data_IF_377684527347
#
_entry.id   IF_377684527347
#
_cell.length_a   1.000
_cell.length_b   1.000
_cell.length_c   1.000
_cell.angle_alpha   90.00
_cell.angle_beta   90.00
_cell.angle_gamma   90.00
#
_symmetry.space_group_name_H-M   'P 1'
#
loop_
_entity.id
_entity.type
_entity.pdbx_description
1 polymer ?
#
# COMPACT_ATOMS: atom_id res chain seq x y z
N UNK A 1 22.81 16.32 32.45
CA UNK A 1 22.57 15.98 30.87
C UNK A 1 21.16 15.93 30.45
N UNK A 2 20.38 17.09 29.39
CA UNK A 2 19.04 16.98 29.22
C UNK A 2 19.30 15.51 28.21
N UNK A 3 18.14 14.91 27.92
CA UNK A 3 18.02 14.27 27.32
C UNK A 3 17.91 14.17 25.91
N UNK A 4 18.76 14.29 24.57
CA UNK A 4 18.85 14.56 23.50
C UNK A 4 17.33 14.09 22.98
N UNK A 5 16.45 14.82 22.57
CA UNK A 5 15.43 14.90 21.97
C UNK A 5 15.66 13.91 20.36
N UNK A 6 15.52 12.59 20.91
CA UNK A 6 15.62 12.06 19.65
C UNK A 6 13.96 12.21 18.43
N UNK A 7 14.53 12.89 17.47
CA UNK A 7 13.64 13.78 16.31
C UNK A 7 12.53 12.09 16.10
N UNK A 8 11.78 12.48 16.37
CA UNK A 8 10.61 11.34 15.73
C UNK A 8 10.48 11.22 14.68
N UNK A 9 10.84 10.11 13.83
CA UNK A 9 10.79 9.48 12.25
C UNK A 9 9.48 9.74 11.74
N UNK A 10 9.36 10.24 11.57
CA UNK A 10 7.24 10.69 11.02
C UNK A 10 7.71 10.29 9.64
N UNK A 11 6.63 9.25 8.90
CA UNK A 11 6.27 8.82 7.87
C UNK A 11 4.85 9.15 7.84
N UNK A 12 4.34 9.56 6.41
CA UNK A 12 2.89 10.37 5.64
C UNK A 12 2.39 8.93 4.78
N UNK A 13 0.72 8.72 5.18
CA UNK A 13 0.35 7.51 4.23
C UNK A 13 -0.81 8.16 3.70
N UNK A 14 -0.72 8.14 2.55
CA UNK A 14 -2.41 8.44 1.94
C UNK A 14 -2.97 7.08 1.54
N UNK A 15 -4.13 6.30 1.77
CA UNK A 15 -4.59 5.72 1.11
C UNK A 15 -6.46 5.57 1.56
N UNK A 16 -7.09 5.68 0.63
CA UNK A 16 -8.06 5.27 0.29
C UNK A 16 -9.32 4.47 1.53
N UNK A 17 -9.13 3.39 1.62
CA UNK A 17 -9.98 2.55 2.02
C UNK A 17 -9.67 2.13 3.49
N UNK A 18 -10.61 1.66 4.43
CA UNK A 18 -10.44 1.53 5.70
C UNK A 18 -9.93 0.43 5.96
N UNK A 19 -9.56 -0.67 4.78
CA UNK A 19 -8.90 -1.63 4.95
C UNK A 19 -7.46 -1.71 5.01
N UNK A 20 -6.82 -0.88 3.94
CA UNK A 20 -5.18 -0.50 3.89
C UNK A 20 -5.31 0.08 5.37
N UNK A 21 -5.89 1.06 5.53
CA UNK A 21 -5.39 1.79 6.30
C UNK A 21 -5.80 1.15 8.28
N UNK A 22 -6.57 -0.14 8.33
CA UNK A 22 -6.40 -0.98 9.37
C UNK A 22 -5.27 -2.06 9.65
N UNK A 23 -4.83 -2.69 8.37
CA UNK A 23 -3.86 -3.55 7.91
C UNK A 23 -2.68 -2.47 8.41
N UNK A 24 -2.06 -1.31 7.92
CA UNK A 24 -1.06 -0.83 8.00
C UNK A 24 -1.20 -0.09 9.57
N UNK A 25 -1.89 0.44 9.89
CA UNK A 25 -1.88 0.95 11.37
C UNK A 25 -1.11 -0.11 12.10
N UNK A 26 -1.86 -1.36 12.41
CA UNK A 26 -1.82 -2.74 12.72
C UNK A 26 -0.11 -2.93 12.96
N UNK A 27 0.21 -2.99 11.17
CA UNK A 27 1.62 -3.31 10.70
C UNK A 27 2.37 -2.53 11.88
N UNK A 28 2.25 -1.19 11.83
CA UNK A 28 3.42 0.15 12.37
C UNK A 28 2.86 -0.45 13.46
N UNK A 29 2.34 -0.70 14.69
CA UNK A 29 2.10 -0.82 16.26
C UNK A 29 3.08 -2.19 16.23
N UNK A 30 3.42 -3.02 15.90
CA UNK A 30 3.86 -4.30 16.07
C UNK A 30 5.18 -4.20 15.24
N UNK A 31 5.10 -3.89 14.01
CA UNK A 31 6.83 -4.06 13.28
C UNK A 31 7.70 -2.63 13.41
N UNK A 32 7.19 -1.45 13.37
CA UNK A 32 7.87 -0.63 13.38
C UNK A 32 7.50 0.56 14.75
N UNK A 33 7.58 -0.17 15.78
CA UNK A 33 7.71 0.65 16.88
C UNK A 33 8.67 2.12 17.36
N UNK A 34 8.04 3.01 17.36
CA UNK A 34 8.92 4.47 17.61
C UNK A 34 8.96 4.97 16.28
N UNK A 35 8.46 4.41 14.90
CA UNK A 35 8.43 5.25 13.74
C UNK A 35 6.68 5.75 13.67
N UNK A 36 6.92 6.60 13.73
CA UNK A 36 5.19 7.71 13.66
C UNK A 36 4.51 7.64 12.39
N UNK A 37 3.40 6.44 11.94
CA UNK A 37 2.73 7.02 11.38
C UNK A 37 1.12 8.24 10.99
N UNK A 38 1.32 8.88 10.04
CA UNK A 38 0.31 9.81 9.46
C UNK A 38 -0.50 9.35 8.99
N UNK A 39 -1.35 9.31 8.99
CA UNK A 39 -2.61 8.38 7.98
C UNK A 39 -3.28 9.87 7.18
N UNK A 40 -3.64 10.01 6.04
CA UNK A 40 -4.67 10.93 5.29
C UNK A 40 -5.36 10.43 4.21
N UNK A 41 -6.23 10.74 3.76
CA UNK A 41 -6.86 11.98 4.91
C UNK A 41 -7.45 11.45 6.10
N UNK A 42 -7.48 12.31 7.06
CA UNK A 42 -8.07 12.27 8.05
C UNK A 42 -9.84 11.30 8.18
N UNK A 43 -10.38 12.36 7.21
CA UNK A 43 -12.04 11.96 6.77
C UNK A 43 -11.95 11.15 5.69
N UNK A 44 -12.60 10.20 5.70
CA UNK A 44 -12.94 9.29 4.22
C UNK A 44 -13.29 10.53 2.67
N UNK A 45 -12.79 10.77 2.03
CA UNK A 45 -13.18 10.95 0.78
C UNK A 45 -12.71 10.73 -0.50
N UNK A 46 -13.23 11.12 -1.66
CA UNK A 46 -13.15 10.57 -3.08
C UNK A 46 -11.63 10.20 -3.57
N UNK A 47 -11.34 9.58 -4.33
CA UNK A 47 -9.89 9.35 -4.82
C UNK A 47 -9.21 10.44 -5.53
N UNK A 48 -10.31 11.50 -5.83
CA UNK A 48 -9.49 12.90 -6.07
C UNK A 48 -9.09 13.62 -5.55
N UNK A 49 -10.01 13.47 -4.27
CA UNK A 49 -9.27 14.42 -3.25
C UNK A 49 -7.99 13.86 -2.40
N UNK A 50 -7.95 12.70 -2.48
CA UNK A 50 -6.80 11.98 -1.73
C UNK A 50 -5.05 12.54 -2.87
N UNK A 51 -5.80 12.01 -4.21
CA UNK A 51 -4.62 12.41 -5.56
C UNK A 51 -4.16 13.89 -5.25
N UNK A 52 -5.20 14.63 -5.28
CA UNK A 52 -4.49 16.45 -5.51
C UNK A 52 -4.33 16.55 -3.31
N UNK A 53 -4.72 15.80 -2.49
CA UNK A 53 -3.90 16.02 -1.43
C UNK A 53 -2.76 15.15 -1.25
N UNK A 54 -2.21 14.60 -2.07
CA UNK A 54 -1.08 13.95 -1.93
C UNK A 54 -0.07 14.92 -2.96
N UNK A 55 -0.28 15.49 -4.33
CA UNK A 55 0.01 16.54 -4.63
C UNK A 55 0.77 17.93 -4.03
N UNK A 56 -0.36 17.91 -3.08
CA UNK A 56 -0.30 19.29 -2.27
C UNK A 56 0.68 19.26 -1.52
N UNK A 57 0.75 17.88 -0.57
CA UNK A 57 1.42 17.74 0.55
C UNK A 57 2.91 17.75 0.03
N UNK A 58 3.70 17.60 -1.95
CA UNK A 58 4.96 17.31 -1.96
C UNK A 58 5.53 18.70 -2.20
N UNK A 59 4.43 19.61 -2.16
CA UNK A 59 5.30 21.37 -2.24
C UNK A 59 5.11 21.93 -0.76
N UNK A 60 4.48 21.17 0.03
CA UNK A 60 4.85 21.80 1.66
C UNK A 60 5.71 22.23 2.35
N UNK A 61 6.51 22.69 2.91
CA UNK A 61 7.73 22.85 3.63
C UNK A 61 7.84 21.60 4.35
N UNK A 62 6.99 21.10 5.13
CA UNK A 62 6.51 19.90 6.40
C UNK A 62 7.17 18.84 5.55
N UNK A 63 7.18 18.63 3.96
CA UNK A 63 7.16 17.38 3.58
C UNK A 63 8.87 17.33 3.85
N UNK A 64 9.29 17.86 3.59
CA UNK A 64 10.79 17.55 3.81
C UNK A 64 11.69 17.47 4.76
N UNK A 65 11.00 16.77 6.32
CA UNK A 65 10.77 16.73 7.20
C UNK A 65 10.80 14.96 7.52
N UNK A 66 9.86 14.86 7.21
CA UNK A 66 9.10 13.58 6.20
C UNK A 66 10.32 12.51 5.95
N UNK A 67 10.42 11.09 6.34
CA UNK A 67 11.25 10.15 6.31
C UNK A 67 10.72 9.51 5.09
N UNK A 68 9.66 9.35 4.57
CA UNK A 68 8.52 8.75 3.27
C UNK A 68 7.20 9.16 3.47
N UNK A 69 6.98 9.67 2.26
CA UNK A 69 5.61 9.46 1.73
C UNK A 69 5.45 8.60 0.98
N UNK A 70 3.51 8.06 1.45
CA UNK A 70 3.07 7.08 0.38
C UNK A 70 1.90 7.19 0.28
N UNK A 71 2.06 7.11 -1.64
CA UNK A 71 0.18 6.84 -1.85
C UNK A 71 -0.25 5.39 -1.94
N UNK A 72 -0.71 5.05 -1.33
CA UNK A 72 -1.11 3.56 -1.59
C UNK A 72 -2.78 3.59 -1.99
N UNK A 73 -2.64 2.59 -3.55
CA UNK A 73 -3.75 2.83 -4.03
C UNK A 73 -4.37 1.15 -4.47
N UNK A 74 -5.58 1.34 -4.66
CA UNK A 74 -6.39 0.37 -5.30
C UNK A 74 -6.83 0.83 -6.40
N UNK A 75 -6.13 -0.29 -8.05
CA UNK A 75 -6.21 0.30 -8.97
C UNK A 75 -8.20 -0.12 -9.83
N UNK A 76 -8.75 -1.10 -9.07
CA UNK A 76 -9.52 -1.54 -9.59
C UNK A 76 -10.44 -0.06 -8.95
N UNK A 77 -10.79 0.27 -8.51
CA UNK A 77 -11.34 1.75 -7.82
C UNK A 77 -11.17 2.82 -8.92
N UNK A 78 -9.94 3.05 -8.87
CA UNK A 78 -9.46 3.90 -10.32
C UNK A 78 -10.07 3.05 -11.48
N UNK A 79 -10.52 2.34 -12.20
CA UNK A 79 -11.29 1.56 -12.93
C UNK A 79 -12.52 1.85 -12.79
N UNK A 80 -13.37 1.30 -12.07
CA UNK A 80 -14.84 1.52 -11.63
C UNK A 80 -15.21 2.54 -11.81
N UNK A 81 -14.30 4.08 -11.02
CA UNK A 81 -14.67 5.44 -10.79
C UNK A 81 -14.40 6.03 -12.21
N UNK A 82 -13.54 5.56 -12.76
CA UNK A 82 -13.03 6.08 -14.54
C UNK A 82 -12.51 7.33 -13.95
N UNK A 83 -11.63 7.32 -12.93
CA UNK A 83 -10.42 8.20 -12.51
C UNK A 83 -9.07 7.72 -13.17
N UNK A 84 -9.09 6.93 -13.66
CA UNK A 84 -7.23 6.08 -14.15
C UNK A 84 -7.09 7.48 -15.25
N UNK A 85 -7.79 8.43 -15.78
CA UNK A 85 -7.08 9.80 -16.68
C UNK A 85 -6.43 10.63 -15.52
N UNK A 86 -7.34 10.84 -14.93
CA UNK A 86 -6.59 11.50 -13.51
C UNK A 86 -5.14 10.81 -13.13
N UNK A 87 -5.40 10.05 -12.74
CA UNK A 87 -4.13 9.25 -12.10
C UNK A 87 -2.68 9.49 -12.98
N UNK A 88 -3.32 8.96 -14.17
CA UNK A 88 -1.98 9.31 -15.62
C UNK A 88 -1.45 10.40 -15.27
N UNK A 89 -2.08 11.82 -15.50
CA UNK A 89 -1.69 12.51 -15.08
C UNK A 89 -0.87 13.15 -13.75
N UNK A 90 -1.63 12.77 -13.20
CA UNK A 90 -0.79 13.11 -11.87
C UNK A 90 0.25 12.14 -11.79
N UNK A 91 0.69 10.84 -12.43
CA UNK A 91 1.97 10.17 -12.13
C UNK A 91 2.52 10.73 -13.07
N UNK A 92 2.24 11.23 -14.17
CA UNK A 92 2.81 11.99 -15.17
C UNK A 92 4.09 13.17 -14.81
N UNK A 93 3.13 14.02 -13.57
CA UNK A 93 3.43 15.09 -12.93
C UNK A 93 4.59 14.78 -11.68
N UNK A 94 4.36 13.70 -11.19
CA UNK A 94 4.92 13.33 -10.16
C UNK A 94 6.41 12.72 -10.84
N UNK A 95 6.63 12.20 -11.97
CA UNK A 95 7.41 11.69 -12.70
C UNK A 95 8.76 12.74 -12.90
N UNK A 96 7.96 14.25 -13.30
CA UNK A 96 8.48 15.02 -13.45
C UNK A 96 9.11 15.36 -12.61
N UNK A 97 8.89 15.52 -11.24
CA UNK A 97 9.68 16.22 -10.27
C UNK A 97 10.53 15.18 -10.18
N UNK A 98 10.61 14.32 -10.43
CA UNK A 98 11.91 13.56 -10.29
C UNK A 98 12.32 13.27 -8.69
N UNK A 99 12.00 13.26 -8.02
CA UNK A 99 12.39 13.77 -6.31
C UNK A 99 12.38 11.93 -6.00
N UNK A 100 12.48 11.22 -4.97
CA UNK A 100 12.69 9.74 -4.42
C UNK A 100 12.07 10.05 -3.04
N UNK A 101 11.79 11.47 -2.72
CA UNK A 101 10.59 11.26 -1.43
C UNK A 101 9.44 10.81 -1.18
N UNK A 102 8.95 10.49 -2.24
CA UNK A 102 7.84 10.08 -2.06
C UNK A 102 7.66 8.19 -3.07
N UNK A 103 6.35 7.67 -2.79
CA UNK A 103 6.16 6.11 -3.44
C UNK A 103 4.77 6.13 -3.78
N UNK A 104 4.54 5.50 -4.56
CA UNK A 104 3.42 4.96 -5.20
C UNK A 104 3.07 3.58 -4.96
N UNK A 105 2.18 3.19 -4.01
CA UNK A 105 2.33 2.04 -3.85
C UNK A 105 0.72 1.41 -4.74
N UNK A 106 0.98 0.91 -5.47
CA UNK A 106 -0.29 0.85 -6.79
C UNK A 106 -0.75 -1.14 -6.48
N UNK A 107 -1.93 -1.36 -6.10
CA UNK A 107 -2.73 -2.67 -6.65
C UNK A 107 -3.42 -3.13 -6.93
N UNK A 108 -3.03 -4.19 -7.94
CA UNK A 108 -3.95 -4.49 -9.01
C UNK A 108 -4.41 -6.16 -8.96
N UNK A 109 -5.93 -6.19 -8.74
CA UNK A 109 -6.61 -5.06 -8.36
C UNK A 109 -7.43 -3.91 -7.22
N UNK A 110 -6.76 -4.77 -5.98
CA UNK A 110 -6.42 -4.53 -4.70
C UNK A 110 -5.96 -4.64 -3.71
N UNK A 111 -5.53 -4.20 -2.76
CA UNK A 111 -4.74 -4.70 -1.63
C UNK A 111 -4.85 -6.36 -1.17
N UNK A 112 -6.20 -6.56 -1.30
CA UNK A 112 -6.44 -8.25 -1.06
C UNK A 112 -5.16 -9.47 -1.96
N UNK A 113 -4.95 -8.52 -3.00
CA UNK A 113 -3.67 -9.49 -4.08
C UNK A 113 -2.45 -9.42 -2.70
N UNK A 114 -2.47 -8.53 -2.31
CA UNK A 114 -1.18 -8.91 -1.26
C UNK A 114 -1.48 -9.86 0.16
N UNK A 115 -2.42 -9.80 0.61
CA UNK A 115 -2.88 -10.37 1.38
C UNK A 115 -2.79 -12.05 0.90
N UNK A 116 -3.02 -12.49 -0.63
CA UNK A 116 -3.19 -13.53 -1.06
C UNK A 116 -1.57 -14.32 -1.26
N UNK A 117 -0.89 -13.60 -1.27
CA UNK A 117 0.24 -13.93 -1.99
C UNK A 117 1.20 -14.31 -0.66
N UNK A 118 0.45 -13.88 0.68
CA UNK A 118 1.10 -14.17 1.90
C UNK A 118 0.96 -15.97 1.76
N UNK A 119 0.17 -16.27 1.17
CA UNK A 119 -0.35 -17.63 1.15
C UNK A 119 0.04 -19.09 -0.12
N UNK A 120 0.03 -18.12 -1.23
CA UNK A 120 0.17 -18.62 -2.90
C UNK A 120 1.09 -17.65 -4.27
N UNK A 121 1.80 -17.71 -4.51
CA UNK A 121 2.07 -17.50 -5.61
C UNK A 121 1.00 -17.58 -6.87
N UNK A 122 0.82 -16.59 -7.31
CA UNK A 122 -0.27 -16.12 -7.97
C UNK A 122 0.48 -15.11 -9.11
N UNK A 123 -0.01 -15.48 -10.58
CA UNK A 123 0.58 -14.74 -11.58
C UNK A 123 -0.32 -14.08 -12.49
N UNK A 124 -1.73 -14.89 -12.18
CA UNK A 124 -2.94 -15.03 -13.66
C UNK A 124 -3.53 -13.52 -12.81
N UNK A 125 -3.80 -12.81 -13.61
CA UNK A 125 -4.79 -11.67 -14.30
C UNK A 125 -6.22 -11.82 -13.06
N UNK A 126 -6.48 -11.35 -12.35
CA UNK A 126 -7.84 -10.92 -11.74
C UNK A 126 -8.09 -9.41 -11.70
N UNK A 127 -9.70 -10.21 -12.94
CA UNK A 127 -10.12 -8.89 -13.46
C UNK A 127 -10.75 -7.57 -12.79
N UNK A 128 -11.29 -7.98 -10.40
CA UNK A 128 -11.35 -7.47 -9.91
C UNK A 128 -10.83 -7.92 -8.65
N UNK A 129 -11.37 -6.97 -7.55
CA UNK A 129 -11.04 -7.82 -6.03
C UNK A 129 -12.41 -8.29 -5.96
N UNK A 130 -13.40 -9.09 -6.22
CA UNK A 130 -13.74 -9.99 -5.68
C UNK A 130 -13.32 -11.23 -6.79
N UNK A 131 -12.81 -11.42 -7.43
CA UNK A 131 -12.16 -12.46 -8.07
C UNK A 131 -10.85 -12.88 -7.47
N UNK A 132 -10.05 -11.89 -6.58
CA UNK A 132 -9.23 -11.64 -5.70
C UNK A 132 -9.52 -12.72 -4.54
N UNK A 133 -10.65 -11.83 -3.80
CA UNK A 133 -11.83 -12.74 -2.64
C UNK A 133 -11.88 -13.75 -2.81
N UNK A 134 -12.39 -14.13 -3.62
CA UNK A 134 -12.69 -15.72 -3.99
C UNK A 134 -11.26 -16.56 -3.76
N UNK A 135 -10.42 -16.56 -4.05
CA UNK A 135 -9.03 -17.07 -4.03
C UNK A 135 -8.72 -17.04 -2.52
N UNK A 136 -8.52 -15.60 -1.90
CA UNK A 136 -8.49 -15.61 -0.45
C UNK A 136 -9.00 -16.47 0.74
N UNK A 137 -10.91 -16.33 0.19
CA UNK A 137 -11.61 -16.97 1.34
C UNK A 137 -11.71 -18.52 1.11
N UNK A 138 -10.42 -19.14 -0.20
CA UNK A 138 -10.16 -21.05 0.45
C UNK A 138 -9.92 -21.30 1.88
N UNK A 139 -10.38 -22.13 2.38
CA UNK A 139 -10.02 -22.88 3.78
C UNK A 139 -9.16 -22.97 3.78
N UNK A 140 -7.79 -23.23 3.28
CA UNK A 140 -6.59 -22.99 4.17
C UNK A 140 -6.05 -21.67 3.77
N UNK A 141 -6.85 -20.15 3.45
CA UNK A 141 -6.33 -18.92 3.90
C UNK A 141 -6.73 -18.30 4.60
N UNK A 142 -7.99 -17.06 4.18
CA UNK A 142 -8.58 -16.52 5.32
C UNK A 142 -10.06 -16.82 4.92
N UNK A 143 -10.60 -17.75 4.92
CA UNK A 143 -11.83 -18.26 4.69
C UNK A 143 -13.33 -16.94 5.19
N UNK A 144 -12.75 -16.62 6.49
CA UNK A 144 -13.68 -15.85 7.36
C UNK A 144 -13.63 -14.26 6.73
N UNK A 145 -12.28 -14.09 5.90
CA UNK A 145 -12.10 -12.39 5.51
C UNK A 145 -13.84 -11.91 5.07
N UNK A 146 -13.80 -10.73 6.10
CA UNK A 146 -14.39 -9.98 5.26
C UNK A 146 -14.59 -8.37 5.72
N UNK A 147 -14.23 -7.54 4.33
CA UNK A 147 -13.63 -6.25 3.62
C UNK A 147 -14.25 -5.57 5.02
N UNK A 148 -15.73 -5.89 5.30
CA UNK A 148 -15.82 -5.14 6.11
C UNK A 148 -16.42 -4.98 7.91
N UNK A 149 -15.92 -6.39 7.64
CA UNK A 149 -16.19 -6.19 9.50
C UNK A 149 -14.74 -6.26 10.50
N UNK A 150 -15.11 -7.07 12.03
CA UNK A 150 -14.16 -7.05 12.67
C UNK A 150 -12.78 -7.58 12.61
N UNK A 151 -13.10 -8.29 11.37
CA UNK A 151 -12.10 -9.03 10.40
C UNK A 151 -10.63 -8.39 10.85
N UNK A 152 -10.77 -7.05 10.16
CA UNK A 152 -9.29 -6.13 9.42
C UNK A 152 -8.59 -6.45 10.63
N UNK A 153 -8.89 -6.16 11.79
CA UNK A 153 -8.06 -5.54 13.00
C UNK A 153 -7.22 -6.79 13.79
N UNK A 154 -7.53 -7.78 13.57
CA UNK A 154 -6.55 -9.05 13.22
C UNK A 154 -5.84 -9.97 12.04
N UNK A 155 -5.85 -8.95 10.98
CA UNK A 155 -5.63 -9.41 9.51
C UNK A 155 -4.17 -9.11 9.52
N UNK A 156 -3.53 -8.24 10.02
CA UNK A 156 -1.69 -8.18 9.68
C UNK A 156 -1.31 -9.62 10.72
N UNK A 157 -1.93 -9.42 12.53
CA UNK A 157 -1.55 -10.43 13.15
C UNK A 157 -1.54 -11.85 12.64
N UNK A 158 -2.41 -12.55 11.25
CA UNK A 158 -2.96 -13.57 10.75
C UNK A 158 -1.53 -13.92 9.65
N UNK A 159 -1.36 -12.54 9.23
CA UNK A 159 -0.01 -12.58 8.02
C UNK A 159 1.05 -12.59 8.03
N UNK A 160 1.35 -11.50 9.11
CA UNK A 160 2.65 -11.69 9.79
C UNK A 160 4.23 -12.36 9.68
N UNK A 161 3.80 -13.38 9.90
CA UNK A 161 4.42 -14.51 9.83
C UNK A 161 5.06 -14.94 8.61
N UNK A 162 4.34 -14.90 7.47
CA UNK A 162 4.54 -15.38 6.33
C UNK A 162 4.82 -13.66 5.42
N UNK A 163 5.22 -12.65 5.92
CA UNK A 163 5.44 -11.44 5.13
C UNK A 163 6.56 -12.03 4.31
N UNK A 164 7.56 -12.62 4.17
CA UNK A 164 8.68 -12.55 3.34
C UNK A 164 8.62 -13.53 2.13
N UNK A 165 7.10 -14.34 2.53
CA UNK A 165 6.44 -15.20 1.50
C UNK A 165 5.93 -13.99 0.36
N UNK A 166 5.16 -13.23 1.15
CA UNK A 166 4.10 -12.42 0.22
C UNK A 166 5.69 -11.59 -0.56
N UNK A 167 6.47 -10.74 0.52
CA UNK A 167 7.14 -9.85 -0.19
C UNK A 167 8.55 -10.62 -2.08
N UNK A 168 8.54 -12.14 -1.30
CA UNK A 168 8.95 -12.45 -2.48
C UNK A 168 8.30 -13.16 -3.22
N UNK A 169 7.13 -13.60 -3.36
CA UNK A 169 6.39 -13.45 -4.41
C UNK A 169 5.67 -12.63 -5.43
N UNK A 170 5.77 -11.29 -4.60
CA UNK A 170 5.04 -9.92 -5.21
C UNK A 170 6.30 -9.78 -6.02
N UNK A 171 7.78 -10.02 -5.87
CA UNK A 171 8.96 -9.63 -6.51
C UNK A 171 9.02 -10.29 -7.89
N UNK A 172 8.35 -11.85 -7.64
CA UNK A 172 8.36 -12.81 -8.81
C UNK A 172 7.40 -12.83 -9.43
N UNK A 173 6.11 -11.63 -8.92
CA UNK A 173 5.04 -11.39 -10.19
C UNK A 173 5.54 -10.88 -11.23
N UNK A 174 6.28 -9.24 -10.50
CA UNK A 174 6.66 -8.30 -11.20
C UNK A 174 8.10 -8.83 -12.48
N UNK A 175 9.03 -9.68 -12.09
CA UNK A 175 10.08 -9.92 -12.63
C UNK A 175 9.76 -11.43 -13.75
N UNK A 176 8.45 -11.65 -13.41
CA UNK A 176 7.74 -12.54 -14.74
C UNK A 176 7.78 -11.79 -15.86
N UNK A 177 8.58 -12.24 -17.02
CA UNK A 177 8.71 -12.14 -18.75
C UNK A 177 7.25 -12.21 -19.08
N UNK A 178 6.99 -10.60 -19.64
CA UNK A 178 5.50 -10.99 -20.42
C UNK A 178 5.44 -10.05 -21.41
N UNK A 179 5.06 -10.27 -22.50
CA UNK A 179 4.54 -9.43 -23.67
C UNK A 179 3.98 -7.85 -23.31
N UNK A 180 4.43 -6.70 -24.13
CA UNK A 180 3.93 -5.40 -23.66
C UNK A 180 2.54 -5.41 -23.50
N UNK A 181 1.96 -6.00 -24.18
CA UNK A 181 0.69 -5.53 -23.35
C UNK A 181 -0.31 -6.46 -22.47
N UNK A 182 0.86 -7.47 -21.94
CA UNK A 182 0.27 -8.00 -21.23
C UNK A 182 -0.75 -8.07 -20.45
N UNK A 183 -1.57 -7.81 -19.53
CA UNK A 183 -2.45 -7.40 -18.15
C UNK A 183 -2.00 -8.29 -17.16
N UNK A 184 -1.83 -8.21 -16.48
CA UNK A 184 -1.40 -9.09 -14.76
C UNK A 184 -1.83 -8.17 -13.41
N UNK A 185 -2.27 -9.15 -12.57
CA UNK A 185 -2.38 -8.54 -11.34
C UNK A 185 -0.95 -8.43 -10.65
N UNK A 186 -0.64 -7.24 -9.59
CA UNK A 186 0.52 -7.19 -8.97
C UNK A 186 0.30 -5.96 -8.18
N UNK A 187 1.24 -6.04 -6.94
CA UNK A 187 1.21 -5.00 -6.04
C UNK A 187 2.77 -5.27 -5.78
N UNK A 188 2.66 -3.46 -5.75
CA UNK A 188 4.04 -2.62 -5.05
C UNK A 188 3.97 -2.68 -3.15
N UNK A 189 3.33 -3.31 -2.79
CA UNK A 189 3.35 -3.90 -1.00
C UNK A 189 4.72 -3.69 -0.69
N UNK A 190 5.34 -4.89 -1.06
CA UNK A 190 6.91 -5.17 -0.66
C UNK A 190 8.00 -3.72 -0.72
N UNK A 191 7.77 -3.01 -1.97
CA UNK A 191 8.35 -1.78 -1.96
C UNK A 191 8.41 -0.84 -1.05
N UNK A 192 6.99 -0.88 -0.40
CA UNK A 192 6.72 0.27 0.50
C UNK A 192 7.47 -0.48 2.22
N UNK A 193 7.44 -1.79 2.26
CA UNK A 193 8.31 -2.97 3.35
C UNK A 193 9.47 -2.28 3.37
N UNK A 194 9.88 -2.57 2.75
CA UNK A 194 11.84 -2.12 2.15
C UNK A 194 11.82 -1.17 2.41
N UNK A 195 11.43 0.09 1.89
CA UNK A 195 11.62 1.17 2.22
C UNK A 195 11.33 1.56 3.98
N UNK A 196 10.10 1.54 4.46
CA UNK A 196 10.10 1.16 5.66
C UNK A 196 10.95 0.46 6.43
N UNK A 197 11.11 -0.71 6.25
CA UNK A 197 12.62 -1.70 6.71
C UNK A 197 14.06 -0.79 7.32
N UNK A 198 13.93 0.49 6.47
CA UNK A 198 15.19 0.79 6.06
C UNK A 198 15.27 2.15 6.66
N UNK A 199 14.31 2.63 6.44
CA UNK A 199 13.96 4.24 7.40
C UNK A 199 13.69 3.70 8.97
N UNK A 200 13.39 2.46 9.14
CA UNK A 200 13.41 2.03 10.80
C UNK A 200 14.49 1.83 11.62
N UNK A 201 15.72 1.30 10.34
CA UNK A 201 16.39 0.87 10.95
C UNK A 201 18.18 2.03 10.92
N UNK A 202 17.69 3.05 9.74
CA UNK A 202 18.31 4.53 9.71
C UNK A 202 18.22 5.32 11.14
#
# INVERSE_FOLDING_TARGET
>A
MSPKKSFEKVVRIYCEGDTEKKYLVTMFTDRYKGLRAQFKPKIKGSIEHILEGFLQELYEPETKALKGLFLVLDMDTLYTQSKISIYKQMKKKLEAIGDSSFSIIESRPCIEYWFLLHFVFQDKLFVNCDSVLKELKKKDRLPDYDKHGKYTKDLYEKLKKDIDVAIKNSIKVLEKPRQADEQHSYTYMHEMITTLDDIYKS
#
